data_IF_223069885969
#
_entry.id   IF_223069885969
#
_cell.length_a   1.000
_cell.length_b   1.000
_cell.length_c   1.000
_cell.angle_alpha   90.00
_cell.angle_beta   90.00
_cell.angle_gamma   90.00
#
_symmetry.space_group_name_H-M   'P 1'
#
loop_
_entity.id
_entity.type
_entity.pdbx_description
1 polymer ?
2 water ?
#
# COMPACT_ATOMS: atom_id res chain seq x y z
N UNK A 2 -1.25 -16.05 16.13
CA UNK A 2 -1.35 -14.98 17.17
C UNK A 2 -2.66 -14.18 16.97
N UNK A 3 -3.11 -13.49 18.00
CA UNK A 3 -4.16 -12.49 17.83
C UNK A 3 -3.75 -11.46 16.76
N UNK A 4 -4.74 -10.70 16.31
CA UNK A 4 -4.51 -9.61 15.37
C UNK A 4 -4.90 -8.31 16.05
N UNK A 5 -4.26 -7.22 15.62
CA UNK A 5 -4.65 -5.87 16.06
C UNK A 5 -5.29 -5.17 14.86
N UNK A 6 -6.56 -4.81 14.99
CA UNK A 6 -7.30 -4.21 13.87
C UNK A 6 -7.47 -2.70 14.12
N UNK A 7 -6.95 -1.89 13.20
CA UNK A 7 -7.05 -0.43 13.21
C UNK A 7 -7.84 0.03 11.98
N UNK A 8 -8.47 1.20 12.03
CA UNK A 8 -9.12 1.75 10.81
C UNK A 8 -8.04 2.11 9.76
N UNK A 9 -8.30 1.97 8.47
CA UNK A 9 -7.27 2.22 7.48
C UNK A 9 -6.88 3.71 7.43
N UNK A 10 -7.84 4.59 7.71
CA UNK A 10 -7.53 6.03 7.66
C UNK A 10 -8.47 6.84 8.56
N UNK A 11 -7.95 7.98 8.99
CA UNK A 11 -8.69 9.00 9.73
C UNK A 11 -8.25 10.36 9.19
N UNK A 12 -9.08 11.40 9.33
CA UNK A 12 -8.73 12.74 8.92
C UNK A 12 -9.41 13.76 9.83
N UNK A 13 -8.76 14.91 9.92
CA UNK A 13 -9.34 16.06 10.60
C UNK A 13 -8.59 17.31 10.14
N UNK A 14 -9.19 18.50 10.38
CA UNK A 14 -8.59 19.76 10.08
C UNK A 14 -7.60 20.15 11.18
N UNK A 15 -6.60 20.98 10.87
CA UNK A 15 -5.69 21.52 11.87
C UNK A 15 -6.45 22.06 13.10
N UNK A 16 -5.92 21.76 14.28
CA UNK A 16 -6.41 22.31 15.50
C UNK A 16 -7.46 21.42 16.15
N UNK A 17 -8.01 20.46 15.43
CA UNK A 17 -9.04 19.58 15.97
C UNK A 17 -8.40 18.37 16.66
N UNK A 18 -9.25 17.51 17.20
CA UNK A 18 -8.89 16.27 17.87
C UNK A 18 -9.31 15.05 17.03
N UNK A 19 -8.47 14.03 17.04
CA UNK A 19 -8.77 12.82 16.32
C UNK A 19 -8.39 11.62 17.19
N UNK A 20 -9.12 10.51 17.05
CA UNK A 20 -8.83 9.27 17.79
C UNK A 20 -8.69 8.09 16.83
N UNK A 21 -7.70 7.26 17.10
CA UNK A 21 -7.41 6.05 16.36
C UNK A 21 -7.54 4.84 17.29
N UNK A 22 -8.29 3.83 16.91
CA UNK A 22 -8.50 2.65 17.73
C UNK A 22 -7.70 1.45 17.21
N UNK A 23 -7.50 0.50 18.09
CA UNK A 23 -6.68 -0.65 17.91
C UNK A 23 -7.36 -1.76 18.71
N UNK A 24 -8.09 -2.63 18.02
CA UNK A 24 -8.89 -3.68 18.67
C UNK A 24 -8.17 -5.02 18.56
N UNK A 25 -8.07 -5.70 19.69
CA UNK A 25 -7.43 -7.04 19.72
C UNK A 25 -8.47 -8.12 19.41
N UNK A 26 -8.12 -9.03 18.51
CA UNK A 26 -9.05 -9.99 17.91
C UNK A 26 -9.45 -11.05 18.95
N UNK A 27 -8.44 -11.61 19.61
CA UNK A 27 -8.65 -12.64 20.66
C UNK A 27 -7.73 -12.38 21.86
N UNK A 28 -8.25 -12.71 23.03
CA UNK A 28 -7.60 -12.39 24.27
C UNK A 28 -7.96 -10.99 24.69
N UNK A 29 -7.42 -10.57 25.82
CA UNK A 29 -7.77 -9.29 26.43
C UNK A 29 -6.69 -8.25 26.08
N UNK A 30 -7.14 -7.02 25.87
CA UNK A 30 -6.29 -5.91 25.45
C UNK A 30 -5.27 -5.64 26.57
N UNK A 31 -5.77 -5.76 27.80
CA UNK A 31 -4.98 -5.47 28.99
C UNK A 31 -3.95 -6.53 29.38
N UNK A 32 -3.86 -7.65 28.66
CA UNK A 32 -2.97 -8.68 29.11
C UNK A 32 -1.56 -8.43 28.57
N UNK A 33 -1.36 -7.56 27.58
CA UNK A 33 0.01 -7.12 27.21
C UNK A 33 -0.01 -5.62 26.88
N UNK A 34 1.14 -4.97 27.05
CA UNK A 34 1.27 -3.54 26.82
C UNK A 34 1.09 -3.23 25.34
N UNK A 35 0.50 -2.06 25.09
CA UNK A 35 0.30 -1.54 23.73
C UNK A 35 1.20 -0.31 23.53
N UNK A 36 1.96 -0.31 22.45
CA UNK A 36 2.72 0.83 22.01
C UNK A 36 2.05 1.44 20.76
N UNK A 37 2.29 2.71 20.54
CA UNK A 37 1.89 3.41 19.32
C UNK A 37 3.15 4.02 18.67
N UNK A 38 3.31 3.78 17.37
CA UNK A 38 4.40 4.37 16.59
C UNK A 38 3.80 5.30 15.52
N UNK A 39 4.50 6.40 15.30
CA UNK A 39 4.24 7.33 14.24
C UNK A 39 5.28 7.11 13.15
N UNK A 40 4.84 7.01 11.89
CA UNK A 40 5.81 6.89 10.81
C UNK A 40 5.38 7.79 9.64
N UNK A 41 6.25 8.74 9.33
CA UNK A 41 6.11 9.57 8.08
C UNK A 41 6.68 8.76 6.91
N UNK A 42 5.94 8.69 5.81
CA UNK A 42 6.37 7.82 4.74
C UNK A 42 7.79 8.26 4.35
N UNK A 43 8.72 7.31 4.26
CA UNK A 43 10.13 7.59 3.91
C UNK A 43 11.06 7.64 5.12
N UNK A 44 10.49 7.66 6.34
CA UNK A 44 11.28 7.76 7.60
C UNK A 44 10.97 6.58 8.54
N UNK A 45 11.77 6.47 9.61
CA UNK A 45 11.66 5.40 10.59
C UNK A 45 10.47 5.68 11.50
N UNK A 46 9.92 4.62 12.08
CA UNK A 46 8.95 4.76 13.12
C UNK A 46 9.53 5.44 14.36
N UNK A 47 8.70 6.24 15.03
CA UNK A 47 9.00 6.94 16.25
C UNK A 47 7.94 6.52 17.28
N UNK A 48 8.37 6.22 18.50
CA UNK A 48 7.41 5.86 19.54
C UNK A 48 6.71 7.12 20.06
N UNK A 49 5.37 7.15 20.06
CA UNK A 49 4.68 8.30 20.70
C UNK A 49 4.00 7.88 22.01
N UNK A 50 3.69 6.61 22.19
CA UNK A 50 3.15 6.01 23.45
C UNK A 50 3.74 4.62 23.66
N UNK A 51 4.15 4.30 24.89
CA UNK A 51 4.49 2.93 25.24
C UNK A 51 3.74 2.58 26.54
N UNK A 52 3.59 1.31 26.80
CA UNK A 52 2.95 0.83 28.03
C UNK A 52 1.57 1.47 28.14
N UNK A 53 0.86 1.46 27.01
CA UNK A 53 -0.53 1.93 26.91
C UNK A 53 -0.71 3.44 26.97
N UNK A 54 -0.02 4.13 27.87
CA UNK A 54 -0.34 5.55 28.10
C UNK A 54 0.88 6.38 28.50
N UNK A 55 2.07 5.83 28.42
CA UNK A 55 3.25 6.60 28.78
C UNK A 55 3.82 7.33 27.56
N UNK A 56 4.17 8.60 27.71
CA UNK A 56 4.76 9.40 26.68
C UNK A 56 6.27 9.51 26.87
N UNK A 57 7.05 9.15 25.85
CA UNK A 57 8.49 9.40 25.86
C UNK A 57 8.78 10.89 25.98
N UNK A 58 9.93 11.27 26.52
CA UNK A 58 10.34 12.66 26.47
C UNK A 58 10.42 13.10 25.00
N UNK A 59 10.09 14.34 24.74
CA UNK A 59 10.10 14.84 23.37
C UNK A 59 8.77 14.67 22.67
N UNK A 60 7.82 14.01 23.32
CA UNK A 60 6.51 13.82 22.73
C UNK A 60 5.50 14.68 23.52
N UNK A 61 4.77 15.56 22.81
CA UNK A 61 3.93 16.53 23.48
C UNK A 61 2.70 15.85 24.05
N UNK A 62 2.15 16.48 25.09
CA UNK A 62 0.95 15.98 25.76
C UNK A 62 -0.31 16.03 24.90
N UNK A 63 -0.23 16.64 23.72
CA UNK A 63 -1.28 16.50 22.67
C UNK A 63 -1.51 15.01 22.33
N UNK A 64 -0.51 14.13 22.50
CA UNK A 64 -0.70 12.67 22.24
C UNK A 64 -1.09 11.93 23.52
N UNK A 65 -2.18 11.19 23.53
CA UNK A 65 -2.58 10.44 24.71
C UNK A 65 -3.04 9.03 24.32
N UNK A 66 -2.60 8.06 25.10
CA UNK A 66 -3.05 6.71 24.92
C UNK A 66 -4.04 6.31 25.99
N UNK A 67 -4.88 5.34 25.65
CA UNK A 67 -5.85 4.75 26.58
C UNK A 67 -6.20 3.31 26.17
N UNK A 68 -6.84 2.60 27.10
CA UNK A 68 -7.27 1.27 26.93
C UNK A 68 -8.76 1.26 27.32
N UNK A 69 -9.56 0.48 26.60
CA UNK A 69 -10.98 0.26 26.95
C UNK A 69 -11.20 -1.22 26.95
N UNK A 70 -11.35 -1.81 28.14
CA UNK A 70 -11.34 -3.26 28.24
C UNK A 70 -12.64 -3.85 27.68
N UNK A 71 -13.73 -3.11 27.75
CA UNK A 71 -15.03 -3.60 27.30
C UNK A 71 -15.31 -3.23 25.84
N UNK A 72 -14.33 -2.71 25.10
CA UNK A 72 -14.33 -2.81 23.64
C UNK A 72 -13.11 -3.61 23.16
N UNK A 73 -12.34 -4.14 24.12
CA UNK A 73 -11.07 -4.90 23.90
C UNK A 73 -10.13 -4.12 22.95
N UNK A 74 -10.01 -2.83 23.22
CA UNK A 74 -9.29 -1.89 22.31
C UNK A 74 -8.39 -0.90 23.07
N UNK A 75 -7.35 -0.42 22.36
CA UNK A 75 -6.54 0.69 22.78
C UNK A 75 -6.84 1.90 21.87
N UNK A 76 -6.64 3.11 22.34
CA UNK A 76 -6.83 4.27 21.49
C UNK A 76 -5.67 5.26 21.63
N UNK A 77 -5.30 5.87 20.50
CA UNK A 77 -4.44 7.02 20.50
C UNK A 77 -5.30 8.25 20.15
N UNK A 78 -5.24 9.25 20.98
CA UNK A 78 -5.95 10.50 20.77
C UNK A 78 -4.92 11.62 20.62
N UNK A 79 -5.04 12.34 19.50
CA UNK A 79 -4.18 13.48 19.22
C UNK A 79 -5.06 14.72 19.19
N UNK A 80 -4.82 15.63 20.10
CA UNK A 80 -5.55 16.89 20.16
C UNK A 80 -4.68 17.99 19.56
N UNK A 81 -5.30 19.11 19.19
CA UNK A 81 -4.58 20.23 18.63
C UNK A 81 -3.77 19.86 17.39
N UNK A 82 -4.41 19.17 16.43
CA UNK A 82 -3.70 18.61 15.28
C UNK A 82 -2.88 19.67 14.57
N UNK A 83 -1.66 19.28 14.27
CA UNK A 83 -0.74 20.08 13.46
C UNK A 83 -0.42 19.33 12.16
N UNK A 84 -0.01 20.05 11.08
CA UNK A 84 0.21 19.39 9.81
C UNK A 84 1.32 18.32 9.95
N UNK A 85 2.31 18.53 10.83
CA UNK A 85 3.39 17.54 11.02
C UNK A 85 2.82 16.22 11.60
N UNK A 86 1.61 16.22 12.15
CA UNK A 86 1.06 14.96 12.69
C UNK A 86 0.60 13.99 11.61
N UNK A 87 0.51 14.45 10.35
CA UNK A 87 0.13 13.58 9.23
C UNK A 87 1.21 12.50 9.08
N UNK A 88 0.75 11.26 9.12
CA UNK A 88 1.65 10.11 9.22
C UNK A 88 0.81 8.84 9.25
N UNK A 89 1.49 7.69 9.21
CA UNK A 89 0.87 6.42 9.52
C UNK A 89 1.08 6.15 11.00
N UNK A 90 0.06 5.61 11.63
CA UNK A 90 0.17 5.24 13.05
C UNK A 90 -0.10 3.75 13.20
N UNK A 91 0.83 3.08 13.92
CA UNK A 91 0.72 1.70 14.15
C UNK A 91 0.62 1.43 15.65
N UNK A 92 -0.37 0.62 16.04
CA UNK A 92 -0.36 0.06 17.39
C UNK A 92 0.43 -1.26 17.36
N UNK A 93 0.99 -1.64 18.50
CA UNK A 93 1.84 -2.84 18.56
C UNK A 93 1.69 -3.46 19.96
N UNK A 94 1.58 -4.78 20.00
CA UNK A 94 1.59 -5.47 21.30
C UNK A 94 2.32 -6.82 21.16
N UNK A 95 2.21 -7.70 22.17
CA UNK A 95 2.90 -9.01 22.12
C UNK A 95 1.91 -10.16 22.34
N UNK A 96 2.15 -11.25 21.61
CA UNK A 96 1.53 -12.55 21.86
C UNK A 96 2.68 -13.48 22.19
N UNK A 97 2.73 -13.87 23.45
CA UNK A 97 3.86 -14.63 23.98
C UNK A 97 5.14 -13.92 23.55
N UNK A 98 5.98 -14.57 22.75
CA UNK A 98 7.32 -13.99 22.43
C UNK A 98 7.21 -13.02 21.25
N UNK A 99 6.06 -13.08 20.55
CA UNK A 99 5.93 -12.54 19.20
C UNK A 99 5.34 -11.12 19.24
N UNK A 100 6.07 -10.17 18.60
CA UNK A 100 5.56 -8.80 18.36
C UNK A 100 4.40 -8.90 17.35
N UNK A 101 3.27 -8.24 17.61
CA UNK A 101 2.14 -8.12 16.68
C UNK A 101 1.91 -6.62 16.39
N UNK A 102 1.83 -6.26 15.12
CA UNK A 102 1.47 -4.89 14.72
C UNK A 102 0.05 -4.83 14.17
N UNK A 103 -0.62 -3.73 14.44
CA UNK A 103 -1.83 -3.37 13.71
C UNK A 103 -1.51 -3.05 12.25
N UNK A 104 -2.55 -2.97 11.44
CA UNK A 104 -2.33 -2.75 10.02
C UNK A 104 -1.90 -1.33 9.70
N UNK A 105 -2.07 -0.43 10.64
CA UNK A 105 -1.71 0.96 10.44
C UNK A 105 -2.88 1.81 9.97
N UNK A 106 -2.93 3.02 10.51
CA UNK A 106 -3.94 4.02 10.19
C UNK A 106 -3.22 5.22 9.55
N UNK A 107 -3.63 5.65 8.36
CA UNK A 107 -3.16 6.93 7.81
C UNK A 107 -4.01 8.07 8.40
N UNK A 108 -3.34 8.98 9.08
CA UNK A 108 -3.93 10.24 9.62
C UNK A 108 -3.62 11.34 8.61
N UNK A 109 -4.66 11.85 7.95
CA UNK A 109 -4.46 12.99 7.07
C UNK A 109 -4.92 14.24 7.82
N UNK A 110 -4.07 15.26 7.82
CA UNK A 110 -4.49 16.54 8.33
C UNK A 110 -4.98 17.35 7.10
N UNK A 111 -6.28 17.64 7.03
CA UNK A 111 -6.85 18.11 5.75
C UNK A 111 -6.16 19.38 5.25
N UNK A 112 -5.60 19.26 4.04
CA UNK A 112 -4.92 20.36 3.34
C UNK A 112 -5.73 20.95 2.20
N UNK A 113 -6.93 20.42 1.97
CA UNK A 113 -7.86 20.79 0.91
C UNK A 113 -9.20 20.16 1.27
N UNK A 114 -10.26 20.49 0.54
CA UNK A 114 -11.57 19.89 0.82
C UNK A 114 -11.58 18.37 0.59
N UNK A 115 -12.38 17.64 1.38
CA UNK A 115 -12.58 16.27 1.13
C UNK A 115 -13.26 16.12 -0.23
N UNK A 116 -12.99 15.02 -0.91
CA UNK A 116 -13.54 14.70 -2.22
C UNK A 116 -13.73 13.19 -2.31
N UNK A 117 -14.97 12.78 -2.57
CA UNK A 117 -15.31 11.37 -2.68
C UNK A 117 -14.83 10.81 -4.04
N UNK A 118 -14.38 9.56 -4.08
CA UNK A 118 -13.89 9.10 -5.36
C UNK A 118 -14.98 8.84 -6.41
N UNK A 119 -14.63 9.06 -7.68
CA UNK A 119 -15.45 8.53 -8.76
C UNK A 119 -14.93 7.11 -9.05
N UNK A 120 -15.83 6.15 -9.09
CA UNK A 120 -15.48 4.75 -9.20
C UNK A 120 -16.06 4.22 -10.52
N UNK A 121 -15.22 3.63 -11.37
CA UNK A 121 -15.69 3.00 -12.57
C UNK A 121 -15.16 1.55 -12.61
N UNK A 122 -16.03 0.58 -12.86
CA UNK A 122 -15.66 -0.85 -12.91
C UNK A 122 -15.84 -1.36 -14.35
N UNK A 123 -14.76 -1.88 -14.86
CA UNK A 123 -14.70 -2.32 -16.23
C UNK A 123 -14.65 -3.84 -16.29
N UNK A 124 -15.54 -4.45 -17.09
CA UNK A 124 -15.48 -5.91 -17.25
C UNK A 124 -14.42 -6.24 -18.30
N UNK A 125 -14.14 -7.53 -18.48
CA UNK A 125 -13.09 -7.90 -19.40
C UNK A 125 -13.36 -7.40 -20.83
N UNK A 126 -12.31 -6.96 -21.49
CA UNK A 126 -12.39 -6.53 -22.88
C UNK A 126 -12.30 -7.74 -23.80
N UNK A 127 -12.85 -7.57 -25.01
CA UNK A 127 -12.82 -8.60 -26.08
C UNK A 127 -11.40 -9.07 -26.34
N UNK A 128 -10.48 -8.12 -26.50
CA UNK A 128 -9.13 -8.49 -26.85
C UNK A 128 -8.52 -9.40 -25.77
N UNK A 129 -8.60 -9.03 -24.48
CA UNK A 129 -7.92 -9.83 -23.48
C UNK A 129 -8.62 -11.20 -23.37
N UNK A 130 -9.93 -11.28 -23.58
CA UNK A 130 -10.64 -12.56 -23.42
C UNK A 130 -10.16 -13.55 -24.49
N UNK A 131 -9.98 -13.03 -25.69
CA UNK A 131 -9.43 -13.82 -26.78
C UNK A 131 -7.98 -14.24 -26.46
N UNK A 132 -7.31 -13.51 -25.57
CA UNK A 132 -5.96 -13.91 -25.09
C UNK A 132 -6.04 -14.70 -23.78
N UNK A 133 -7.23 -15.18 -23.39
CA UNK A 133 -7.36 -16.07 -22.22
C UNK A 133 -7.10 -15.31 -20.91
N UNK A 134 -7.45 -14.02 -20.87
CA UNK A 134 -7.32 -13.17 -19.65
C UNK A 134 -8.66 -12.47 -19.44
N UNK A 135 -9.14 -12.41 -18.20
CA UNK A 135 -10.38 -11.76 -17.88
C UNK A 135 -10.16 -10.77 -16.73
N UNK A 136 -9.06 -10.04 -16.77
CA UNK A 136 -8.75 -9.02 -15.79
C UNK A 136 -9.86 -7.96 -15.77
N UNK A 137 -10.33 -7.65 -14.56
CA UNK A 137 -11.24 -6.55 -14.27
C UNK A 137 -10.46 -5.37 -13.72
N UNK A 138 -10.90 -4.16 -14.04
CA UNK A 138 -10.26 -2.98 -13.47
C UNK A 138 -11.32 -2.09 -12.82
N UNK A 139 -10.97 -1.68 -11.63
CA UNK A 139 -11.78 -0.75 -10.83
C UNK A 139 -10.97 0.54 -10.75
N UNK A 140 -11.41 1.55 -11.45
CA UNK A 140 -10.70 2.86 -11.55
C UNK A 140 -11.30 3.79 -10.49
N UNK A 141 -10.44 4.42 -9.70
CA UNK A 141 -10.82 5.25 -8.56
C UNK A 141 -10.14 6.62 -8.72
N UNK A 142 -10.89 7.68 -8.93
CA UNK A 142 -10.22 8.98 -9.28
C UNK A 142 -10.81 10.15 -8.49
N UNK A 143 -10.10 11.27 -8.50
CA UNK A 143 -10.61 12.54 -7.97
C UNK A 143 -10.98 12.52 -6.49
N UNK A 144 -10.16 11.87 -5.69
CA UNK A 144 -10.46 11.73 -4.25
C UNK A 144 -9.38 12.40 -3.40
N UNK A 145 -9.81 12.84 -2.21
CA UNK A 145 -8.92 13.43 -1.18
C UNK A 145 -9.62 13.20 0.16
N UNK A 146 -8.94 12.74 1.21
CA UNK A 146 -7.53 12.38 1.28
C UNK A 146 -7.15 11.20 0.38
N UNK A 147 -5.86 11.10 0.13
CA UNK A 147 -5.30 10.10 -0.79
C UNK A 147 -5.10 8.73 -0.16
N UNK A 148 -6.17 8.16 0.38
CA UNK A 148 -6.16 6.86 1.08
C UNK A 148 -7.50 6.17 0.78
N UNK A 149 -7.44 4.96 0.25
CA UNK A 149 -8.62 4.17 -0.07
C UNK A 149 -8.30 2.72 0.26
N UNK A 150 -9.37 1.98 0.52
CA UNK A 150 -9.31 0.54 0.55
C UNK A 150 -10.27 -0.03 -0.48
N UNK A 151 -9.86 -1.12 -1.10
CA UNK A 151 -10.65 -1.79 -2.09
C UNK A 151 -10.84 -3.24 -1.67
N UNK A 152 -12.03 -3.74 -1.87
CA UNK A 152 -12.35 -5.12 -1.60
C UNK A 152 -13.18 -5.67 -2.76
N UNK A 153 -12.86 -6.88 -3.17
CA UNK A 153 -13.54 -7.48 -4.29
C UNK A 153 -14.40 -8.66 -3.81
N UNK A 154 -15.53 -8.89 -4.49
CA UNK A 154 -16.40 -10.04 -4.23
C UNK A 154 -16.63 -10.81 -5.54
N UNK A 155 -16.67 -12.13 -5.43
CA UNK A 155 -17.11 -13.03 -6.50
C UNK A 155 -18.48 -13.57 -6.07
N UNK A 156 -19.51 -13.21 -6.80
CA UNK A 156 -20.88 -13.32 -6.29
C UNK A 156 -20.97 -12.52 -4.96
N UNK A 157 -21.19 -13.21 -3.86
CA UNK A 157 -21.32 -12.53 -2.58
C UNK A 157 -20.09 -12.76 -1.70
N UNK A 158 -19.08 -13.47 -2.22
CA UNK A 158 -17.98 -13.98 -1.41
C UNK A 158 -16.73 -13.12 -1.61
N UNK A 159 -15.98 -12.89 -0.53
CA UNK A 159 -14.77 -12.10 -0.67
C UNK A 159 -13.73 -12.82 -1.52
N UNK A 160 -13.10 -12.07 -2.40
CA UNK A 160 -11.99 -12.52 -3.22
C UNK A 160 -10.71 -11.96 -2.61
N UNK A 161 -9.68 -12.79 -2.49
CA UNK A 161 -8.39 -12.28 -2.08
C UNK A 161 -7.34 -12.53 -3.17
N UNK A 162 -7.35 -13.73 -3.75
CA UNK A 162 -6.35 -14.09 -4.77
C UNK A 162 -6.52 -13.17 -5.98
N UNK A 163 -5.40 -12.67 -6.46
CA UNK A 163 -5.33 -12.07 -7.76
C UNK A 163 -5.65 -10.58 -7.74
N UNK A 164 -5.70 -9.95 -6.57
CA UNK A 164 -5.99 -8.49 -6.42
C UNK A 164 -4.66 -7.72 -6.32
N UNK A 165 -4.50 -6.69 -7.13
CA UNK A 165 -3.45 -5.67 -6.94
C UNK A 165 -4.08 -4.27 -6.97
N UNK A 166 -3.70 -3.39 -6.05
CA UNK A 166 -4.18 -2.01 -6.04
C UNK A 166 -2.97 -1.07 -6.06
N UNK A 167 -2.97 -0.07 -6.94
CA UNK A 167 -1.85 0.86 -7.03
C UNK A 167 -1.91 1.85 -5.85
N UNK A 168 -0.75 2.40 -5.55
CA UNK A 168 -0.60 3.43 -4.53
C UNK A 168 -1.21 4.73 -5.06
N UNK A 169 -2.12 5.35 -4.30
CA UNK A 169 -2.75 6.60 -4.77
C UNK A 169 -1.73 7.66 -5.22
N UNK A 170 -2.02 8.25 -6.34
CA UNK A 170 -1.18 9.10 -7.08
C UNK A 170 -1.87 10.48 -7.21
N UNK A 171 -1.20 11.57 -6.88
CA UNK A 171 -1.78 12.89 -7.01
C UNK A 171 -1.75 13.34 -8.47
N UNK A 172 -2.91 13.67 -9.05
CA UNK A 172 -3.03 13.97 -10.46
C UNK A 172 -3.06 15.49 -10.71
N UNK A 173 -3.25 15.88 -11.97
CA UNK A 173 -3.07 17.29 -12.40
C UNK A 173 -4.09 18.22 -11.73
N UNK A 174 -5.22 17.68 -11.25
CA UNK A 174 -6.23 18.50 -10.52
C UNK A 174 -5.99 18.53 -8.99
N UNK A 175 -4.86 18.01 -8.51
CA UNK A 175 -4.43 17.94 -7.11
C UNK A 175 -5.27 16.96 -6.28
N UNK A 176 -6.00 16.09 -6.91
CA UNK A 176 -6.69 14.99 -6.24
C UNK A 176 -6.03 13.68 -6.68
N UNK A 177 -6.35 12.66 -5.91
CA UNK A 177 -5.66 11.39 -6.09
C UNK A 177 -6.46 10.46 -6.99
N UNK A 178 -5.71 9.52 -7.56
CA UNK A 178 -6.31 8.42 -8.38
C UNK A 178 -5.56 7.12 -8.10
N UNK A 179 -6.26 6.05 -8.26
CA UNK A 179 -5.67 4.71 -8.17
C UNK A 179 -6.49 3.71 -8.97
N UNK A 180 -5.93 2.54 -9.25
CA UNK A 180 -6.72 1.49 -9.87
C UNK A 180 -6.46 0.18 -9.13
N UNK A 181 -7.51 -0.61 -8.98
CA UNK A 181 -7.42 -1.96 -8.46
C UNK A 181 -7.72 -2.91 -9.63
N UNK A 182 -6.91 -3.93 -9.86
CA UNK A 182 -7.20 -4.92 -10.93
C UNK A 182 -7.20 -6.33 -10.34
N UNK A 183 -8.15 -7.11 -10.81
CA UNK A 183 -8.40 -8.48 -10.38
C UNK A 183 -8.14 -9.39 -11.58
N UNK A 184 -7.05 -10.15 -11.51
CA UNK A 184 -6.55 -10.91 -12.64
C UNK A 184 -7.27 -12.26 -12.68
N UNK A 185 -8.44 -12.34 -13.33
CA UNK A 185 -9.18 -13.60 -13.45
C UNK A 185 -8.83 -14.31 -14.76
N UNK A 186 -9.12 -15.61 -14.80
CA UNK A 186 -9.14 -16.31 -16.05
C UNK A 186 -10.57 -16.25 -16.61
N UNK A 187 -10.69 -16.50 -17.91
CA UNK A 187 -11.97 -16.53 -18.50
C UNK A 187 -12.92 -17.50 -17.82
N UNK A 188 -12.39 -18.64 -17.36
CA UNK A 188 -13.19 -19.67 -16.67
C UNK A 188 -13.74 -19.14 -15.34
N UNK A 189 -12.88 -18.50 -14.57
CA UNK A 189 -13.27 -17.89 -13.31
C UNK A 189 -14.39 -16.87 -13.54
N UNK A 190 -14.21 -16.04 -14.57
CA UNK A 190 -15.17 -14.97 -14.87
C UNK A 190 -16.54 -15.55 -15.20
N UNK A 191 -16.57 -16.57 -16.04
CA UNK A 191 -17.84 -17.14 -16.49
C UNK A 191 -18.43 -18.09 -15.45
N UNK A 192 -17.64 -18.55 -14.48
CA UNK A 192 -18.17 -19.46 -13.46
C UNK A 192 -19.03 -18.73 -12.42
N UNK A 193 -18.97 -17.40 -12.32
CA UNK A 193 -19.74 -16.69 -11.27
C UNK A 193 -20.87 -15.89 -11.94
N UNK A 194 -21.91 -15.51 -11.20
CA UNK A 194 -22.96 -14.64 -11.76
C UNK A 194 -22.46 -13.20 -11.89
N UNK A 195 -21.59 -12.75 -11.00
CA UNK A 195 -21.09 -11.35 -11.07
C UNK A 195 -19.84 -11.23 -10.21
N UNK A 196 -19.08 -10.15 -10.46
CA UNK A 196 -18.06 -9.69 -9.53
C UNK A 196 -18.32 -8.22 -9.17
N UNK A 197 -17.92 -7.85 -7.97
CA UNK A 197 -18.12 -6.52 -7.42
C UNK A 197 -16.79 -5.95 -6.93
N UNK A 198 -16.63 -4.63 -7.07
CA UNK A 198 -15.52 -3.87 -6.48
C UNK A 198 -16.11 -2.95 -5.40
N UNK A 199 -15.58 -3.01 -4.17
CA UNK A 199 -16.03 -2.16 -3.04
C UNK A 199 -14.93 -1.18 -2.64
N UNK A 200 -15.24 0.11 -2.69
CA UNK A 200 -14.26 1.13 -2.44
C UNK A 200 -14.69 1.90 -1.20
N UNK A 201 -13.78 1.93 -0.21
CA UNK A 201 -14.00 2.62 1.04
C UNK A 201 -13.07 3.84 1.12
N UNK A 202 -13.69 4.96 1.36
CA UNK A 202 -12.98 6.23 1.48
C UNK A 202 -13.67 7.02 2.58
N UNK A 203 -12.86 7.54 3.49
CA UNK A 203 -13.38 8.33 4.62
C UNK A 203 -14.48 7.53 5.34
N UNK A 204 -14.22 6.24 5.57
CA UNK A 204 -15.08 5.36 6.35
C UNK A 204 -16.40 4.96 5.67
N UNK A 205 -16.71 5.44 4.44
CA UNK A 205 -17.93 5.01 3.71
C UNK A 205 -17.59 4.16 2.48
N UNK A 206 -18.34 3.07 2.31
CA UNK A 206 -18.07 2.11 1.26
C UNK A 206 -19.11 2.24 0.13
N UNK A 207 -18.56 2.34 -1.10
CA UNK A 207 -19.34 2.32 -2.36
C UNK A 207 -19.03 1.04 -3.16
N UNK A 208 -19.98 0.61 -4.01
CA UNK A 208 -19.92 -0.68 -4.66
C UNK A 208 -20.41 -0.59 -6.12
N UNK A 209 -19.71 -1.32 -7.01
CA UNK A 209 -20.16 -1.55 -8.39
C UNK A 209 -20.06 -3.06 -8.72
N UNK A 210 -20.88 -3.52 -9.67
CA UNK A 210 -20.98 -4.92 -10.03
C UNK A 210 -21.01 -5.05 -11.55
N UNK A 211 -20.32 -6.05 -12.06
CA UNK A 211 -20.33 -6.41 -13.47
C UNK A 211 -20.52 -7.92 -13.58
N UNK A 212 -21.20 -8.31 -14.65
CA UNK A 212 -21.49 -9.71 -14.92
C UNK A 212 -21.05 -10.06 -16.35
N UNK A 213 -20.75 -11.34 -16.61
CA UNK A 213 -20.52 -11.83 -17.99
C UNK A 213 -21.69 -11.48 -18.92
N UNK A 214 -21.37 -11.11 -20.15
CA UNK A 214 -22.32 -10.88 -21.24
C UNK A 214 -21.92 -11.79 -22.41
N UNK A 215 -22.70 -11.87 -23.48
CA UNK A 215 -22.31 -12.76 -24.60
C UNK A 215 -21.49 -12.02 -25.66
N UNK A 216 -21.82 -10.77 -26.01
CA UNK A 216 -20.97 -10.02 -26.96
C UNK A 216 -19.84 -9.33 -26.18
N UNK B 2 18.82 8.00 27.05
CA UNK B 2 18.50 8.06 25.59
C UNK B 2 19.71 7.51 24.80
N UNK B 3 19.44 6.67 23.80
CA UNK B 3 20.45 6.18 22.85
C UNK B 3 19.83 6.15 21.46
N UNK B 4 20.72 6.04 20.48
CA UNK B 4 20.38 5.99 19.11
C UNK B 4 20.82 4.62 18.57
N UNK B 5 20.14 4.12 17.55
CA UNK B 5 20.63 2.95 16.80
C UNK B 5 20.94 3.38 15.36
N UNK B 6 22.18 3.29 14.95
CA UNK B 6 22.60 3.79 13.62
C UNK B 6 22.77 2.59 12.69
N UNK B 7 22.12 2.67 11.54
CA UNK B 7 22.22 1.69 10.47
C UNK B 7 22.73 2.44 9.24
N UNK B 8 23.43 1.76 8.34
CA UNK B 8 23.62 2.34 7.01
C UNK B 8 22.31 2.70 6.29
N UNK B 9 22.34 3.69 5.38
CA UNK B 9 21.12 4.18 4.72
C UNK B 9 20.64 3.12 3.70
N UNK B 10 21.59 2.46 3.08
CA UNK B 10 21.25 1.54 1.98
C UNK B 10 22.28 0.43 1.89
N UNK B 11 21.85 -0.69 1.33
CA UNK B 11 22.72 -1.79 0.96
C UNK B 11 22.22 -2.31 -0.39
N UNK B 12 23.17 -2.83 -1.17
CA UNK B 12 22.95 -3.28 -2.54
C UNK B 12 23.73 -4.58 -2.75
N UNK B 13 23.12 -5.54 -3.44
CA UNK B 13 23.79 -6.80 -3.70
C UNK B 13 23.01 -7.58 -4.77
N UNK B 14 23.69 -8.53 -5.41
CA UNK B 14 23.12 -9.28 -6.52
C UNK B 14 22.40 -10.51 -5.98
N UNK B 15 21.41 -11.01 -6.72
CA UNK B 15 20.71 -12.18 -6.28
C UNK B 15 21.68 -13.33 -5.95
N UNK B 16 21.36 -14.11 -4.91
CA UNK B 16 22.17 -15.28 -4.55
C UNK B 16 23.24 -14.98 -3.50
N UNK B 17 23.55 -13.72 -3.29
CA UNK B 17 24.67 -13.35 -2.46
C UNK B 17 24.19 -12.98 -1.03
N UNK B 18 25.18 -12.67 -0.21
CA UNK B 18 24.92 -12.43 1.20
C UNK B 18 25.08 -10.95 1.47
N UNK B 19 24.14 -10.38 2.25
CA UNK B 19 24.24 -9.00 2.70
C UNK B 19 24.10 -8.95 4.23
N UNK B 20 24.86 -8.03 4.82
CA UNK B 20 24.90 -7.72 6.25
C UNK B 20 24.45 -6.27 6.47
N UNK B 21 23.53 -6.11 7.42
CA UNK B 21 23.04 -4.79 7.85
C UNK B 21 23.38 -4.64 9.33
N UNK B 22 24.17 -3.62 9.68
CA UNK B 22 24.57 -3.39 11.05
C UNK B 22 23.66 -2.36 11.72
N UNK B 23 23.69 -2.41 13.02
CA UNK B 23 22.82 -1.62 13.94
C UNK B 23 23.68 -1.31 15.17
N UNK B 24 24.27 -0.11 15.21
CA UNK B 24 25.22 0.22 16.25
C UNK B 24 24.58 1.10 17.32
N UNK B 25 24.73 0.72 18.59
CA UNK B 25 24.12 1.44 19.67
C UNK B 25 25.09 2.49 20.20
N UNK B 26 24.59 3.73 20.24
CA UNK B 26 25.46 4.89 20.49
C UNK B 26 25.86 4.91 21.98
N UNK B 27 24.96 4.46 22.84
CA UNK B 27 25.14 4.58 24.27
C UNK B 27 24.46 3.41 24.96
N UNK B 28 25.12 2.87 25.99
CA UNK B 28 24.71 1.65 26.67
C UNK B 28 25.16 0.45 25.89
N UNK B 29 25.18 -0.70 26.54
CA UNK B 29 25.65 -1.92 25.93
C UNK B 29 24.56 -2.53 25.05
N UNK B 30 24.95 -3.01 23.88
CA UNK B 30 24.03 -3.63 22.91
C UNK B 30 23.32 -4.83 23.57
N UNK B 31 24.00 -5.53 24.49
CA UNK B 31 23.44 -6.75 25.08
C UNK B 31 22.61 -6.56 26.32
N UNK B 32 22.37 -5.31 26.70
CA UNK B 32 21.61 -5.05 27.88
C UNK B 32 20.11 -5.12 27.59
N UNK B 33 19.71 -5.12 26.31
CA UNK B 33 18.29 -5.27 25.93
C UNK B 33 18.22 -6.05 24.60
N UNK B 34 17.15 -6.80 24.41
CA UNK B 34 16.96 -7.58 23.21
C UNK B 34 16.88 -6.65 21.98
N UNK B 35 17.44 -7.11 20.86
CA UNK B 35 17.34 -6.44 19.57
C UNK B 35 16.34 -7.21 18.67
N UNK B 36 15.39 -6.49 18.10
CA UNK B 36 14.48 -6.98 17.08
C UNK B 36 14.83 -6.36 15.71
N UNK B 37 14.52 -7.11 14.66
CA UNK B 37 14.60 -6.63 13.30
C UNK B 37 13.24 -6.73 12.58
N UNK B 38 12.89 -5.65 11.87
CA UNK B 38 11.64 -5.61 11.13
C UNK B 38 11.91 -5.35 9.66
N UNK B 39 11.11 -5.98 8.83
CA UNK B 39 11.12 -5.78 7.41
C UNK B 39 9.84 -4.99 7.06
N UNK B 40 10.00 -3.97 6.24
CA UNK B 40 8.83 -3.18 5.84
C UNK B 40 8.91 -2.77 4.36
N UNK B 41 7.81 -3.07 3.68
CA UNK B 41 7.53 -2.56 2.31
C UNK B 41 6.77 -1.25 2.44
N UNK B 42 7.20 -0.18 1.74
CA UNK B 42 6.43 1.09 1.78
C UNK B 42 4.92 0.84 1.57
N UNK B 43 4.08 1.37 2.45
CA UNK B 43 2.63 1.12 2.34
C UNK B 43 2.10 0.03 3.28
N UNK B 44 2.97 -0.83 3.86
CA UNK B 44 2.50 -1.92 4.72
C UNK B 44 3.08 -1.76 6.13
N UNK B 45 2.46 -2.47 7.06
CA UNK B 45 2.97 -2.62 8.38
C UNK B 45 4.31 -3.38 8.34
N UNK B 46 5.16 -3.12 9.30
CA UNK B 46 6.37 -3.88 9.54
C UNK B 46 6.11 -5.36 9.89
N UNK B 47 7.03 -6.20 9.45
CA UNK B 47 6.99 -7.64 9.65
C UNK B 47 8.21 -7.98 10.51
N UNK B 48 8.02 -8.68 11.62
CA UNK B 48 9.15 -9.13 12.47
C UNK B 48 9.92 -10.20 11.71
N UNK B 49 11.23 -10.02 11.47
CA UNK B 49 12.01 -11.14 10.92
C UNK B 49 12.97 -11.75 11.97
N UNK B 50 13.37 -10.99 12.98
CA UNK B 50 14.21 -11.49 14.09
C UNK B 50 13.68 -10.88 15.38
N UNK B 51 13.59 -11.67 16.45
CA UNK B 51 13.33 -11.11 17.74
C UNK B 51 14.29 -11.77 18.75
N UNK B 52 14.46 -11.16 19.89
CA UNK B 52 15.41 -11.70 20.93
C UNK B 52 16.79 -11.95 20.29
N UNK B 53 17.26 -10.97 19.54
CA UNK B 53 18.58 -11.01 18.87
C UNK B 53 18.76 -11.94 17.71
N UNK B 54 18.24 -13.16 17.80
CA UNK B 54 18.56 -14.15 16.80
C UNK B 54 17.42 -15.17 16.60
N UNK B 55 16.27 -14.96 17.17
CA UNK B 55 15.16 -15.90 16.96
C UNK B 55 14.35 -15.50 15.73
N UNK B 56 14.04 -16.48 14.85
CA UNK B 56 13.12 -16.25 13.69
C UNK B 56 11.68 -16.63 14.06
N UNK B 57 10.73 -15.70 13.81
CA UNK B 57 9.29 -16.07 13.89
C UNK B 57 8.95 -17.11 12.82
N UNK B 58 7.86 -17.82 13.03
CA UNK B 58 7.45 -18.81 12.04
C UNK B 58 7.08 -18.11 10.73
N UNK B 59 7.56 -18.65 9.63
CA UNK B 59 7.19 -18.16 8.31
C UNK B 59 8.24 -17.22 7.75
N UNK B 60 9.30 -17.01 8.53
CA UNK B 60 10.39 -16.16 8.09
C UNK B 60 11.47 -17.07 7.50
N UNK B 61 11.94 -16.77 6.29
CA UNK B 61 12.94 -17.62 5.67
C UNK B 61 14.18 -17.80 6.54
N UNK B 62 14.72 -19.01 6.57
CA UNK B 62 15.92 -19.26 7.36
C UNK B 62 17.15 -18.55 6.80
N UNK B 63 17.01 -17.86 5.68
CA UNK B 63 18.07 -17.03 5.05
C UNK B 63 18.36 -15.79 5.90
N UNK B 64 17.44 -15.45 6.80
CA UNK B 64 17.53 -14.28 7.71
C UNK B 64 18.19 -14.70 9.04
N UNK B 65 19.30 -14.08 9.40
CA UNK B 65 19.98 -14.47 10.67
C UNK B 65 20.32 -13.20 11.46
N UNK B 66 20.03 -13.25 12.74
CA UNK B 66 20.42 -12.17 13.65
C UNK B 66 21.66 -12.51 14.48
N UNK B 67 22.51 -11.51 14.73
CA UNK B 67 23.67 -11.70 15.62
C UNK B 67 23.91 -10.44 16.44
N UNK B 68 24.70 -10.59 17.50
CA UNK B 68 25.16 -9.49 18.33
C UNK B 68 26.70 -9.50 18.35
N UNK B 69 27.33 -8.33 18.29
CA UNK B 69 28.79 -8.21 18.46
C UNK B 69 29.12 -7.19 19.54
N UNK B 70 29.37 -7.68 20.74
CA UNK B 70 29.66 -6.82 21.89
C UNK B 70 30.85 -5.90 21.66
N UNK B 71 31.84 -6.35 20.89
CA UNK B 71 33.05 -5.55 20.76
C UNK B 71 32.81 -4.29 19.89
N UNK B 72 31.89 -4.30 18.93
CA UNK B 72 31.55 -3.10 18.16
C UNK B 72 30.23 -2.49 18.67
N UNK B 73 29.73 -3.02 19.77
CA UNK B 73 28.47 -2.58 20.39
C UNK B 73 27.37 -2.56 19.32
N UNK B 74 27.27 -3.62 18.53
CA UNK B 74 26.40 -3.63 17.37
C UNK B 74 25.63 -4.95 17.29
N UNK B 75 24.53 -4.87 16.58
CA UNK B 75 23.75 -6.03 16.13
C UNK B 75 23.75 -6.09 14.59
N UNK B 76 23.58 -7.29 14.03
CA UNK B 76 23.54 -7.45 12.62
C UNK B 76 22.42 -8.39 12.18
N UNK B 77 21.82 -7.99 11.09
CA UNK B 77 20.98 -8.85 10.28
C UNK B 77 21.78 -9.28 9.04
N UNK B 78 21.92 -10.59 8.87
CA UNK B 78 22.52 -11.13 7.72
C UNK B 78 21.46 -11.85 6.89
N UNK B 79 21.37 -11.50 5.61
CA UNK B 79 20.47 -12.15 4.72
C UNK B 79 21.32 -12.92 3.69
N UNK B 80 21.22 -14.23 3.69
CA UNK B 80 21.96 -15.05 2.72
C UNK B 80 21.04 -15.35 1.53
N UNK B 81 21.64 -15.75 0.40
CA UNK B 81 20.85 -16.21 -0.74
C UNK B 81 19.79 -15.20 -1.18
N UNK B 82 20.22 -13.97 -1.41
CA UNK B 82 19.34 -12.83 -1.69
C UNK B 82 18.40 -13.15 -2.86
N UNK B 83 17.13 -12.87 -2.60
CA UNK B 83 16.04 -12.95 -3.55
C UNK B 83 15.50 -11.54 -3.79
N UNK B 84 14.84 -11.30 -4.93
CA UNK B 84 14.23 -9.99 -5.20
C UNK B 84 13.15 -9.71 -4.13
N UNK B 85 12.42 -10.74 -3.68
CA UNK B 85 11.38 -10.61 -2.63
C UNK B 85 11.98 -9.94 -1.37
N UNK B 86 13.31 -9.91 -1.22
CA UNK B 86 13.89 -9.35 0.00
C UNK B 86 14.03 -7.84 -0.04
N UNK B 87 13.77 -7.19 -1.17
CA UNK B 87 13.90 -5.76 -1.28
C UNK B 87 12.87 -5.10 -0.34
N UNK B 88 13.33 -4.21 0.53
CA UNK B 88 12.52 -3.71 1.61
C UNK B 88 13.36 -2.73 2.41
N UNK B 89 12.69 -2.04 3.34
CA UNK B 89 13.39 -1.35 4.40
C UNK B 89 13.49 -2.28 5.64
N UNK B 90 14.63 -2.25 6.29
CA UNK B 90 14.92 -3.06 7.49
C UNK B 90 15.21 -2.10 8.64
N UNK B 91 14.52 -2.30 9.75
CA UNK B 91 14.73 -1.54 10.96
C UNK B 91 15.18 -2.45 12.11
N UNK B 92 16.26 -2.10 12.76
CA UNK B 92 16.52 -2.67 14.09
C UNK B 92 15.78 -1.86 15.17
N UNK B 93 15.61 -2.48 16.34
CA UNK B 93 14.79 -1.94 17.41
C UNK B 93 15.24 -2.51 18.75
N UNK B 94 15.35 -1.66 19.75
CA UNK B 94 15.66 -2.13 21.11
C UNK B 94 14.91 -1.24 22.11
N UNK B 95 15.21 -1.37 23.40
CA UNK B 95 14.48 -0.73 24.49
C UNK B 95 15.38 0.16 25.37
N UNK B 96 14.75 1.19 25.93
CA UNK B 96 15.30 2.11 26.95
C UNK B 96 14.61 1.87 28.32
N UNK B 97 13.68 0.91 28.38
CA UNK B 97 12.78 0.69 29.52
C UNK B 97 11.81 1.88 29.69
N UNK B 98 12.32 3.13 29.60
CA UNK B 98 11.47 4.35 29.38
C UNK B 98 11.45 4.75 27.87
N UNK B 99 11.62 3.79 26.93
CA UNK B 99 11.20 3.99 25.50
C UNK B 99 11.54 2.78 24.60
N UNK B 100 10.86 2.72 23.46
CA UNK B 100 11.21 1.82 22.38
C UNK B 100 11.94 2.63 21.31
N UNK B 101 13.15 2.20 20.93
CA UNK B 101 14.02 2.96 20.03
C UNK B 101 14.20 2.18 18.72
N UNK B 102 14.06 2.87 17.58
CA UNK B 102 14.24 2.27 16.28
C UNK B 102 15.52 2.79 15.65
N UNK B 103 16.18 1.93 14.87
CA UNK B 103 17.23 2.46 13.97
C UNK B 103 16.60 3.29 12.89
N UNK B 104 17.45 3.96 12.09
CA UNK B 104 16.99 4.85 11.03
C UNK B 104 16.54 4.15 9.78
N UNK B 105 16.81 2.84 9.67
CA UNK B 105 16.33 2.06 8.55
C UNK B 105 17.40 1.88 7.46
N UNK B 106 17.40 0.72 6.82
CA UNK B 106 18.28 0.45 5.71
C UNK B 106 17.42 -0.04 4.56
N UNK B 107 17.50 0.67 3.43
CA UNK B 107 16.87 0.22 2.25
C UNK B 107 17.79 -0.81 1.57
N UNK B 108 17.26 -2.00 1.38
CA UNK B 108 17.97 -3.05 0.66
C UNK B 108 17.50 -3.06 -0.81
N UNK B 109 18.48 -2.92 -1.71
CA UNK B 109 18.30 -3.05 -3.17
C UNK B 109 18.95 -4.34 -3.70
N UNK B 110 18.18 -5.13 -4.45
CA UNK B 110 18.67 -6.34 -5.12
C UNK B 110 18.97 -5.94 -6.58
N UNK B 111 20.24 -6.04 -6.94
CA UNK B 111 20.71 -5.55 -8.23
C UNK B 111 20.40 -6.55 -9.36
N UNK B 112 20.48 -6.04 -10.59
CA UNK B 112 20.39 -6.87 -11.80
C UNK B 112 18.99 -7.39 -12.07
N UNK B 113 17.93 -6.70 -11.64
CA UNK B 113 16.58 -7.21 -11.98
C UNK B 113 16.36 -7.06 -13.48
N UNK B 114 15.84 -8.09 -14.11
CA UNK B 114 15.66 -8.01 -15.56
C UNK B 114 14.58 -6.98 -15.95
N UNK B 115 14.75 -6.36 -17.09
CA UNK B 115 13.72 -5.56 -17.67
C UNK B 115 12.50 -6.43 -17.96
N UNK B 116 11.33 -5.85 -17.78
CA UNK B 116 10.15 -6.53 -18.15
C UNK B 116 9.22 -5.52 -18.84
N UNK B 117 8.76 -5.89 -20.02
CA UNK B 117 7.86 -5.09 -20.83
C UNK B 117 6.48 -5.07 -20.16
N UNK B 118 5.77 -3.98 -20.30
CA UNK B 118 4.42 -3.99 -19.71
C UNK B 118 3.33 -4.83 -20.42
N UNK B 119 2.47 -5.41 -19.62
CA UNK B 119 1.20 -5.90 -20.10
C UNK B 119 0.23 -4.72 -20.17
N UNK B 120 -0.31 -4.48 -21.35
CA UNK B 120 -1.22 -3.34 -21.59
C UNK B 120 -2.60 -3.88 -21.97
N UNK B 121 -3.61 -3.40 -21.27
CA UNK B 121 -4.99 -3.79 -21.56
C UNK B 121 -5.83 -2.50 -21.62
N UNK B 122 -6.57 -2.32 -22.71
CA UNK B 122 -7.34 -1.11 -22.92
C UNK B 122 -8.81 -1.48 -22.84
N UNK B 123 -9.55 -0.74 -22.05
CA UNK B 123 -10.94 -1.04 -21.79
C UNK B 123 -11.83 0.09 -22.34
N UNK B 124 -12.86 -0.28 -23.07
CA UNK B 124 -13.85 0.70 -23.52
C UNK B 124 -14.78 1.10 -22.38
N UNK B 125 -15.60 2.12 -22.58
CA UNK B 125 -16.50 2.57 -21.52
C UNK B 125 -17.41 1.44 -21.03
N UNK B 126 -17.62 1.34 -19.72
CA UNK B 126 -18.61 0.39 -19.18
C UNK B 126 -20.01 0.82 -19.57
N UNK B 127 -20.89 -0.17 -19.65
CA UNK B 127 -22.33 0.13 -19.84
C UNK B 127 -22.87 1.04 -18.74
N UNK B 128 -22.51 0.75 -17.50
CA UNK B 128 -23.02 1.51 -16.34
C UNK B 128 -22.56 2.97 -16.44
N UNK B 129 -21.28 3.26 -16.74
CA UNK B 129 -20.89 4.66 -16.81
C UNK B 129 -21.57 5.35 -18.00
N UNK B 130 -21.80 4.67 -19.11
CA UNK B 130 -22.48 5.30 -20.26
C UNK B 130 -23.92 5.66 -19.89
N UNK B 131 -24.55 4.86 -19.06
CA UNK B 131 -25.93 5.18 -18.58
C UNK B 131 -25.89 6.39 -17.64
N UNK B 132 -24.75 6.64 -16.99
CA UNK B 132 -24.52 7.83 -16.13
C UNK B 132 -23.79 8.94 -16.90
N UNK B 133 -23.87 8.92 -18.23
CA UNK B 133 -23.48 10.07 -19.08
C UNK B 133 -21.96 10.28 -19.02
N UNK B 134 -21.20 9.19 -18.89
CA UNK B 134 -19.74 9.29 -18.91
C UNK B 134 -19.15 8.20 -19.82
N UNK B 135 -17.96 8.46 -20.34
CA UNK B 135 -17.32 7.48 -21.25
C UNK B 135 -15.80 7.43 -21.02
N UNK B 136 -15.41 7.40 -19.77
CA UNK B 136 -13.98 7.25 -19.41
C UNK B 136 -13.45 5.88 -19.88
N UNK B 137 -12.26 5.89 -20.50
CA UNK B 137 -11.51 4.75 -20.90
C UNK B 137 -10.38 4.52 -19.89
N UNK B 138 -9.97 3.27 -19.72
CA UNK B 138 -8.80 3.02 -18.91
C UNK B 138 -7.81 2.10 -19.63
N UNK B 139 -6.55 2.47 -19.53
CA UNK B 139 -5.42 1.69 -20.07
C UNK B 139 -4.63 1.17 -18.86
N UNK B 140 -4.78 -0.12 -18.56
CA UNK B 140 -4.07 -0.77 -17.44
C UNK B 140 -2.68 -1.19 -17.92
N UNK B 141 -1.67 -0.77 -17.19
CA UNK B 141 -0.28 -1.05 -17.52
C UNK B 141 0.37 -1.78 -16.33
N UNK B 142 0.70 -3.04 -16.49
CA UNK B 142 1.17 -3.81 -15.34
C UNK B 142 2.43 -4.63 -15.68
N UNK B 143 3.05 -5.06 -14.58
CA UNK B 143 4.14 -6.02 -14.55
C UNK B 143 5.35 -5.54 -15.32
N UNK B 144 5.65 -4.26 -15.22
CA UNK B 144 6.79 -3.71 -15.95
C UNK B 144 7.95 -3.35 -15.02
N UNK B 145 9.16 -3.36 -15.58
CA UNK B 145 10.36 -2.98 -14.86
C UNK B 145 11.41 -2.48 -15.87
N UNK B 146 12.07 -1.36 -15.66
CA UNK B 146 11.97 -0.51 -14.49
C UNK B 146 10.67 0.30 -14.48
N UNK B 147 10.46 1.15 -13.47
CA UNK B 147 9.11 1.66 -13.20
C UNK B 147 8.89 3.05 -13.78
N UNK B 148 9.08 3.20 -15.08
CA UNK B 148 8.83 4.42 -15.82
C UNK B 148 8.21 4.04 -17.15
N UNK B 149 7.09 4.68 -17.48
CA UNK B 149 6.42 4.55 -18.78
C UNK B 149 6.02 5.95 -19.22
N UNK B 150 5.86 6.16 -20.51
CA UNK B 150 5.12 7.29 -21.01
C UNK B 150 3.95 6.77 -21.83
N UNK B 151 2.92 7.55 -21.83
CA UNK B 151 1.66 7.13 -22.41
C UNK B 151 1.14 8.25 -23.31
N UNK B 152 0.63 7.86 -24.48
CA UNK B 152 0.01 8.77 -25.42
C UNK B 152 -1.29 8.13 -25.93
N UNK B 153 -2.28 8.96 -26.13
CA UNK B 153 -3.56 8.53 -26.63
C UNK B 153 -3.84 9.10 -28.03
N UNK B 154 -4.64 8.32 -28.77
CA UNK B 154 -5.07 8.69 -30.08
C UNK B 154 -6.58 8.56 -30.19
N UNK B 155 -7.18 9.50 -30.91
CA UNK B 155 -8.58 9.41 -31.35
C UNK B 155 -8.56 9.22 -32.86
N UNK B 156 -9.06 8.06 -33.34
CA UNK B 156 -8.75 7.64 -34.72
C UNK B 156 -7.23 7.63 -34.80
N UNK B 157 -6.60 8.28 -35.81
CA UNK B 157 -5.16 8.28 -35.92
C UNK B 157 -4.53 9.56 -35.33
N UNK B 158 -5.36 10.41 -34.74
CA UNK B 158 -4.92 11.76 -34.31
C UNK B 158 -4.56 11.78 -32.81
N UNK B 159 -3.50 12.48 -32.44
CA UNK B 159 -3.18 12.66 -31.02
C UNK B 159 -4.32 13.29 -30.20
N UNK B 160 -4.58 12.77 -28.99
CA UNK B 160 -5.52 13.37 -28.01
C UNK B 160 -4.68 14.12 -26.99
N UNK B 161 -5.01 15.36 -26.74
CA UNK B 161 -4.20 16.17 -25.84
C UNK B 161 -4.97 16.43 -24.55
N UNK B 162 -6.29 16.41 -24.56
CA UNK B 162 -7.02 16.78 -23.34
C UNK B 162 -7.60 15.52 -22.73
N UNK B 163 -7.85 15.60 -21.41
CA UNK B 163 -8.63 14.60 -20.70
C UNK B 163 -7.79 13.41 -20.24
N UNK B 164 -6.45 13.46 -20.35
CA UNK B 164 -5.58 12.34 -20.05
C UNK B 164 -4.99 12.52 -18.64
N UNK B 165 -5.02 11.43 -17.90
CA UNK B 165 -4.32 11.33 -16.60
C UNK B 165 -3.60 9.98 -16.54
N UNK B 166 -2.36 9.98 -16.06
CA UNK B 166 -1.65 8.74 -15.87
C UNK B 166 -1.08 8.69 -14.44
N UNK B 167 -1.25 7.57 -13.76
CA UNK B 167 -0.85 7.48 -12.35
C UNK B 167 0.67 7.26 -12.29
N UNK B 168 1.25 7.70 -11.17
CA UNK B 168 2.65 7.34 -10.81
C UNK B 168 2.77 5.83 -10.63
N UNK B 169 3.71 5.18 -11.38
CA UNK B 169 3.93 3.73 -11.27
C UNK B 169 4.15 3.32 -9.81
N UNK B 170 3.55 2.21 -9.40
CA UNK B 170 3.81 1.72 -8.06
C UNK B 170 4.17 0.24 -8.10
N UNK B 171 5.05 -0.12 -7.17
CA UNK B 171 5.58 -1.46 -7.10
C UNK B 171 4.49 -2.37 -6.52
N UNK B 172 4.18 -3.48 -7.18
CA UNK B 172 3.12 -4.33 -6.73
C UNK B 172 3.75 -5.55 -6.03
N UNK B 173 2.94 -6.54 -5.69
CA UNK B 173 3.42 -7.62 -4.81
C UNK B 173 4.38 -8.58 -5.54
N UNK B 174 4.61 -8.39 -6.84
CA UNK B 174 5.60 -9.18 -7.59
C UNK B 174 6.88 -8.36 -7.79
N UNK B 175 6.98 -7.21 -7.16
CA UNK B 175 8.13 -6.28 -7.32
C UNK B 175 8.29 -5.73 -8.75
N UNK B 176 7.25 -5.83 -9.58
CA UNK B 176 7.23 -5.07 -10.82
C UNK B 176 6.18 -3.97 -10.64
N UNK B 177 6.09 -3.07 -11.59
CA UNK B 177 5.33 -1.82 -11.40
C UNK B 177 4.01 -1.89 -12.17
N UNK B 178 3.08 -1.07 -11.72
CA UNK B 178 1.78 -0.98 -12.34
C UNK B 178 1.33 0.48 -12.30
N UNK B 179 0.57 0.85 -13.34
CA UNK B 179 -0.01 2.13 -13.49
C UNK B 179 -1.26 2.02 -14.35
N UNK B 180 -2.06 3.09 -14.33
CA UNK B 180 -3.15 3.18 -15.28
C UNK B 180 -3.18 4.61 -15.86
N UNK B 181 -3.57 4.69 -17.11
CA UNK B 181 -3.86 5.93 -17.75
C UNK B 181 -5.35 5.94 -18.06
N UNK B 182 -6.02 7.04 -17.82
CA UNK B 182 -7.49 7.10 -18.10
C UNK B 182 -7.79 8.39 -18.87
N UNK B 183 -8.73 8.29 -19.78
CA UNK B 183 -9.06 9.34 -20.70
C UNK B 183 -10.53 9.63 -20.46
N UNK B 184 -10.81 10.84 -19.99
CA UNK B 184 -12.15 11.17 -19.57
C UNK B 184 -13.00 11.73 -20.74
N UNK B 185 -13.64 10.88 -21.50
CA UNK B 185 -14.43 11.31 -22.63
C UNK B 185 -15.89 11.53 -22.21
N UNK B 186 -16.58 12.35 -22.99
CA UNK B 186 -18.04 12.34 -23.02
C UNK B 186 -18.53 11.21 -23.93
N UNK B 187 -19.76 10.76 -23.73
CA UNK B 187 -20.36 9.80 -24.62
C UNK B 187 -20.36 10.25 -26.09
N UNK B 188 -20.56 11.56 -26.29
CA UNK B 188 -20.59 12.14 -27.63
C UNK B 188 -19.20 12.02 -28.27
N UNK B 189 -18.15 12.31 -27.53
CA UNK B 189 -16.79 12.16 -28.04
C UNK B 189 -16.47 10.70 -28.38
N UNK B 190 -16.80 9.77 -27.47
CA UNK B 190 -16.58 8.37 -27.68
C UNK B 190 -17.24 7.89 -28.97
N UNK B 191 -18.50 8.23 -29.19
CA UNK B 191 -19.20 7.67 -30.35
C UNK B 191 -18.87 8.43 -31.64
N UNK B 192 -18.20 9.56 -31.56
CA UNK B 192 -17.90 10.38 -32.72
C UNK B 192 -16.65 9.90 -33.47
N UNK B 193 -15.91 8.94 -32.91
CA UNK B 193 -14.68 8.46 -33.56
C UNK B 193 -14.84 6.98 -33.86
N UNK B 194 -14.05 6.48 -34.79
CA UNK B 194 -14.07 5.05 -35.09
C UNK B 194 -13.37 4.27 -33.99
N UNK B 195 -12.34 4.86 -33.38
CA UNK B 195 -11.63 4.16 -32.32
C UNK B 195 -10.83 5.14 -31.47
N UNK B 196 -10.39 4.64 -30.33
CA UNK B 196 -9.38 5.29 -29.55
C UNK B 196 -8.26 4.30 -29.25
N UNK B 197 -7.04 4.81 -29.11
CA UNK B 197 -5.87 3.98 -28.89
C UNK B 197 -5.07 4.53 -27.71
N UNK B 198 -4.44 3.61 -26.96
CA UNK B 198 -3.46 3.94 -25.90
C UNK B 198 -2.10 3.44 -26.36
N UNK B 199 -1.08 4.28 -26.39
CA UNK B 199 0.28 3.85 -26.77
C UNK B 199 1.21 4.01 -25.57
N UNK B 200 1.77 2.89 -25.15
CA UNK B 200 2.59 2.84 -23.95
C UNK B 200 4.02 2.61 -24.38
N UNK B 201 4.88 3.51 -23.98
CA UNK B 201 6.30 3.39 -24.27
C UNK B 201 7.10 3.11 -22.99
N UNK B 202 7.94 2.09 -23.08
CA UNK B 202 8.75 1.62 -21.96
C UNK B 202 10.14 1.22 -22.48
N UNK B 203 11.16 1.90 -22.01
CA UNK B 203 12.54 1.54 -22.36
C UNK B 203 12.71 1.51 -23.90
N UNK B 204 12.14 2.52 -24.55
CA UNK B 204 12.24 2.69 -26.02
C UNK B 204 11.41 1.71 -26.84
N UNK B 205 10.57 0.85 -26.23
CA UNK B 205 9.68 -0.06 -26.97
C UNK B 205 8.23 0.39 -26.79
N UNK B 206 7.45 0.42 -27.86
CA UNK B 206 6.07 0.89 -27.77
C UNK B 206 5.09 -0.28 -27.97
N UNK B 207 4.01 -0.26 -27.19
CA UNK B 207 2.89 -1.20 -27.27
C UNK B 207 1.63 -0.36 -27.49
N UNK B 208 0.81 -0.70 -28.48
CA UNK B 208 -0.38 0.12 -28.77
C UNK B 208 -1.61 -0.79 -28.80
N UNK B 209 -2.68 -0.33 -28.15
CA UNK B 209 -3.95 -1.04 -28.10
C UNK B 209 -5.04 -0.11 -28.62
N UNK B 210 -6.11 -0.69 -29.21
CA UNK B 210 -7.15 0.08 -29.82
C UNK B 210 -8.51 -0.53 -29.41
N UNK B 211 -9.49 0.31 -29.11
CA UNK B 211 -10.88 -0.14 -28.85
C UNK B 211 -11.84 0.75 -29.64
N UNK B 212 -13.07 0.25 -29.80
CA UNK B 212 -14.05 0.93 -30.58
C UNK B 212 -15.44 0.77 -29.96
N UNK B 213 -16.35 1.68 -30.25
CA UNK B 213 -17.71 1.60 -29.67
C UNK B 213 -18.35 0.22 -29.93
N UNK B 214 -19.11 -0.30 -28.96
CA UNK B 214 -19.64 -1.65 -29.04
C UNK B 214 -20.61 -1.77 -30.21
N UNK B 215 -20.73 -2.99 -30.73
CA UNK B 215 -21.69 -3.28 -31.78
C UNK B 215 -22.86 -4.10 -31.20
N UNK B 216 -23.35 -3.75 -30.00
CA UNK B 216 -24.31 -4.57 -29.24
C UNK B 216 -25.40 -3.70 -28.62
#
# INVERSE_FOLDING_TARGET
MNFMLNQPHSVSESPGKTVTISCTRSSGNIDSNYVQWYQQRPGSAPITVIYEDNQRPSGVPDRFAGSIDRSSNSASLTISGLKTEDEADYYCQSYDARNVVFGGGTRLTVLGQPKAAPSVTLFPPSSEELQANKATLVCLISDFYPGAVTVAWKADSSPVKAGVETTTPSKQSNNKYAASSYLSLTPEQWKSHKSYSCQVTHEGSTVEKTVAPTECS
MNFMLNQPHSVSESPGKTVTISCTRSSGNIDSNYVQWYQQRPGSAPITVIYEDNQRPSGVPDRFAGSIDRSSNSASLTISGLKTEDEADYYCQSYDARNVVFGGGTRLTVLGQPKAAPSVTLFPPSSEELQANKATLVCLISDFYPGAVTVAWKADSSPVKAGVETTTPSKQSNNKYAASSYLSLTPEQWKSHKSYSCQVTHEGSTVEKTVAPTECS
#
